data_IF_946100861772
#
_entry.id   IF_946100861772
#
_cell.length_a   1.000
_cell.length_b   1.000
_cell.length_c   1.000
_cell.angle_alpha   90.00
_cell.angle_beta   90.00
_cell.angle_gamma   90.00
#
_symmetry.space_group_name_H-M   'P 1'
#
loop_
_entity.id
_entity.type
_entity.pdbx_description
1 polymer ?
#
# COMPACT_ATOMS: atom_id res chain seq x y z
N UNK A 1 -12.61 10.95 -4.05
CA UNK A 1 -12.10 9.84 -2.65
C UNK A 1 -12.77 8.81 -3.14
N UNK A 2 -12.48 8.38 -3.79
CA UNK A 2 -13.13 6.68 -3.95
C UNK A 2 -12.96 5.77 -2.93
N UNK A 3 -13.99 5.92 -2.05
CA UNK A 3 -14.12 5.14 -1.12
C UNK A 3 -13.97 3.82 -1.89
N UNK A 4 -13.48 3.30 -1.29
CA UNK A 4 -12.65 1.54 -2.42
C UNK A 4 -13.55 0.31 -1.42
N UNK A 5 -14.95 0.45 -1.70
CA UNK A 5 -15.83 -0.23 -0.57
C UNK A 5 -15.63 -1.39 -0.52
N UNK A 6 -15.31 -1.91 0.64
CA UNK A 6 -15.07 -3.42 0.39
C UNK A 6 -16.43 -4.18 -0.20
N UNK A 7 -16.51 -4.67 -0.70
CA UNK A 7 -17.20 -5.35 -1.55
C UNK A 7 -17.65 -6.47 -0.51
N UNK A 8 -18.97 -6.56 0.63
CA UNK A 8 -19.11 -6.67 1.43
C UNK A 8 -19.60 -8.46 1.37
N UNK A 9 -19.11 -8.89 0.02
CA UNK A 9 -19.36 -10.17 0.12
C UNK A 9 -17.75 -10.88 -0.18
N UNK A 10 -16.90 -10.19 0.06
CA UNK A 10 -15.48 -10.93 -0.23
C UNK A 10 -14.30 -10.36 1.00
N UNK A 11 -13.87 -11.07 1.87
CA UNK A 11 -12.66 -10.81 2.84
C UNK A 11 -11.56 -10.40 2.96
N UNK A 12 -11.27 -9.15 3.49
CA UNK A 12 -10.15 -8.10 3.31
C UNK A 12 -8.70 -9.16 3.06
N UNK A 13 -8.48 -10.60 3.84
CA UNK A 13 -7.72 -11.00 3.96
C UNK A 13 -7.72 -12.48 4.33
N UNK A 14 -7.32 -13.81 3.20
CA UNK A 14 -7.63 -14.79 3.02
C UNK A 14 -6.53 -15.66 3.57
N UNK A 15 -5.96 -16.28 4.34
CA UNK A 15 -5.01 -17.27 4.41
C UNK A 15 -4.85 -19.21 3.77
N UNK A 16 -3.93 -19.00 2.83
CA UNK A 16 -3.86 -20.33 2.05
C UNK A 16 -2.54 -21.00 2.90
N UNK A 17 -2.63 -22.14 2.03
CA UNK A 17 -1.46 -22.97 2.35
C UNK A 17 -0.03 -22.88 1.68
N UNK A 18 0.13 -22.54 0.54
CA UNK A 18 0.60 -21.87 -0.55
C UNK A 18 0.41 -20.27 -1.39
N UNK A 19 1.76 -19.47 -1.01
CA UNK A 19 1.57 -18.50 -1.83
C UNK A 19 1.39 -18.23 -2.87
N UNK A 20 1.36 -18.99 -3.87
CA UNK A 20 0.77 -19.14 -5.56
C UNK A 20 -0.52 -19.99 -5.70
N UNK A 21 -1.06 -20.72 -4.65
CA UNK A 21 -2.26 -20.99 -4.71
C UNK A 21 -3.79 -20.89 -5.53
N UNK A 22 -2.88 -19.58 -5.92
CA UNK A 22 -4.04 -18.85 -6.67
C UNK A 22 -3.75 -18.38 -8.12
N UNK A 23 -2.80 -18.90 -8.47
CA UNK A 23 -2.06 -18.38 -10.04
C UNK A 23 -2.60 -19.62 -11.00
N UNK A 24 -3.91 -19.58 -11.14
CA UNK A 24 -4.33 -19.72 -12.20
C UNK A 24 -4.61 -18.35 -13.26
N UNK A 25 -5.03 -19.20 -14.71
CA UNK A 25 -5.17 -18.45 -15.59
C UNK A 25 -5.97 -17.47 -15.38
N UNK A 26 -5.67 -16.13 -14.80
CA UNK A 26 -6.60 -15.18 -15.21
C UNK A 26 -7.46 -14.76 -16.28
N UNK A 27 -8.81 -15.39 -16.63
CA UNK A 27 -9.54 -14.98 -17.38
C UNK A 27 -9.70 -13.63 -17.12
N UNK A 28 -10.29 -12.71 -18.11
CA UNK A 28 -10.60 -11.74 -17.94
C UNK A 28 -11.84 -11.34 -16.90
N UNK A 29 -12.63 -12.28 -16.99
CA UNK A 29 -14.18 -12.39 -16.08
C UNK A 29 -13.86 -13.04 -14.53
N UNK A 30 -12.71 -13.46 -14.39
CA UNK A 30 -12.53 -14.39 -12.78
C UNK A 30 -12.12 -12.50 -12.09
N UNK A 31 -12.81 -12.71 -11.09
CA UNK A 31 -11.65 -11.77 -9.71
C UNK A 31 -10.45 -12.68 -9.24
N UNK A 32 -9.50 -12.08 -9.15
CA UNK A 32 -8.18 -12.71 -9.06
C UNK A 32 -8.24 -13.24 -7.80
N UNK A 33 -9.21 -12.65 -7.22
CA UNK A 33 -9.52 -12.88 -5.66
C UNK A 33 -10.11 -14.19 -5.15
N UNK A 34 -10.71 -15.16 -6.33
CA UNK A 34 -11.35 -16.21 -6.32
C UNK A 34 -10.49 -17.51 -5.51
N UNK A 35 -9.99 -17.75 -4.52
CA UNK A 35 -9.10 -18.87 -4.20
C UNK A 35 -10.03 -20.45 -4.77
N UNK A 36 -9.22 -21.58 -4.58
CA UNK A 36 -10.01 -23.03 -4.55
C UNK A 36 -10.00 -22.90 -3.20
N UNK A 37 -11.31 -23.63 -2.86
CA UNK A 37 -11.46 -24.29 -1.26
C UNK A 37 -10.94 -24.97 -0.82
N UNK A 38 -10.03 -25.76 -1.50
CA UNK A 38 -9.46 -26.77 -1.15
C UNK A 38 -7.41 -26.09 -0.74
N UNK A 39 -7.34 -24.97 -0.76
CA UNK A 39 -5.92 -24.21 -0.82
C UNK A 39 -6.50 -23.28 0.59
N UNK A 40 -7.17 -22.85 0.97
CA UNK A 40 -7.68 -22.20 1.73
C UNK A 40 -7.61 -22.94 3.46
N UNK A 41 -6.95 -21.80 4.16
CA UNK A 41 -6.65 -22.51 5.53
C UNK A 41 -8.09 -21.64 6.51
N UNK A 42 -8.97 -22.19 7.18
CA UNK A 42 -9.80 -21.74 8.19
C UNK A 42 -9.42 -20.56 8.77
N UNK A 43 -9.92 -19.53 8.59
CA UNK A 43 -9.37 -18.42 9.32
C UNK A 43 -10.42 -17.16 10.13
N UNK A 44 -10.45 -16.72 10.82
CA UNK A 44 -11.49 -15.55 11.46
C UNK A 44 -10.46 -14.39 11.39
N UNK A 45 -11.36 -13.78 10.28
CA UNK A 45 -10.62 -12.01 10.32
C UNK A 45 -11.53 -11.33 10.79
N UNK A 46 -10.78 -10.18 11.82
CA UNK A 46 -11.47 -8.81 12.15
C UNK A 46 -11.33 -8.02 11.65
N UNK A 47 -12.11 -7.12 10.97
CA UNK A 47 -11.47 -6.02 10.64
C UNK A 47 -11.10 -4.58 11.37
N UNK A 48 -10.41 -4.22 11.97
CA UNK A 48 -10.30 -2.94 12.87
C UNK A 48 -10.50 -1.54 11.93
N UNK A 49 -9.99 -1.24 11.46
CA UNK A 49 -10.00 -0.26 10.22
C UNK A 49 -9.90 -0.68 8.77
N UNK A 50 -10.57 -0.13 7.76
CA UNK A 50 -10.49 -0.10 6.58
C UNK A 50 -10.48 1.24 5.80
N UNK A 51 -10.14 1.96 5.67
CA UNK A 51 -10.03 3.56 4.98
C UNK A 51 -8.79 3.36 3.63
N UNK A 52 -8.83 4.72 3.23
CA UNK A 52 -7.80 4.73 1.77
C UNK A 52 -6.09 4.77 2.44
N UNK A 53 -6.27 4.86 3.62
CA UNK A 53 -4.98 5.19 3.87
C UNK A 53 -4.16 4.26 5.14
N UNK A 54 -5.27 3.41 5.49
CA UNK A 54 -4.79 2.81 6.87
C UNK A 54 -5.56 1.43 6.61
N UNK A 55 -5.50 0.71 6.66
CA UNK A 55 -5.78 -1.21 6.74
C UNK A 55 -5.74 -1.46 8.27
N UNK A 56 -6.02 -2.28 8.97
CA UNK A 56 -5.86 -3.34 10.07
C UNK A 56 -6.92 -4.02 10.17
N UNK A 57 -6.17 -5.18 10.12
CA UNK A 57 -7.15 -6.32 10.46
C UNK A 57 -6.18 -7.40 11.31
N UNK A 58 -7.39 -8.07 12.31
CA UNK A 58 -6.51 -9.00 13.33
C UNK A 58 -7.23 -10.38 12.64
N UNK A 59 -6.01 -11.14 12.00
CA UNK A 59 -6.40 -12.80 11.24
C UNK A 59 -5.80 -13.83 12.62
N UNK A 60 -6.86 -14.56 12.80
CA UNK A 60 -7.01 -16.03 13.75
C UNK A 60 -7.16 -17.29 12.41
N UNK A 61 -5.56 -17.65 12.46
CA UNK A 61 -5.27 -19.22 11.77
C UNK A 61 -5.04 -20.61 12.52
N UNK A 62 -5.88 -21.75 12.15
CA UNK A 62 -5.26 -22.97 12.90
C UNK A 62 -3.94 -23.44 12.75
N UNK A 63 -3.62 -23.25 11.25
CA UNK A 63 -2.46 -23.54 11.02
C UNK A 63 -1.42 -22.15 10.15
N UNK A 64 0.03 -22.65 10.08
CA UNK A 64 0.87 -21.47 9.13
C UNK A 64 0.40 -22.03 8.26
N UNK A 65 0.77 -20.52 7.10
CA UNK A 65 0.54 -20.44 5.91
C UNK A 65 0.47 -18.95 5.02
N UNK A 66 0.02 -18.56 4.70
CA UNK A 66 0.71 -17.15 3.77
C UNK A 66 -0.80 -16.16 3.80
N UNK A 67 -1.05 -15.31 4.65
CA UNK A 67 -2.10 -14.12 4.24
C UNK A 67 -2.07 -13.57 3.05
N UNK A 68 -3.01 -13.32 2.40
CA UNK A 68 -3.20 -13.00 1.30
C UNK A 68 -3.99 -11.21 1.24
N UNK A 69 -3.56 -10.29 1.47
CA UNK A 69 -4.57 -9.24 1.70
C UNK A 69 -4.91 -8.33 0.41
N UNK A 70 -6.26 -8.23 0.37
CA UNK A 70 -6.80 -7.92 -0.66
C UNK A 70 -6.46 -6.35 -0.91
N UNK A 71 -4.83 -5.84 -1.21
CA UNK A 71 -4.58 -5.11 -1.39
C UNK A 71 -3.37 -4.96 -2.17
N UNK A 72 -3.01 -4.12 -3.18
CA UNK A 72 -2.20 -4.16 -4.70
C UNK A 72 -0.75 -3.77 -3.77
N UNK A 73 0.05 -4.33 -4.14
CA UNK A 73 1.55 -3.95 -3.94
C UNK A 73 2.29 -2.59 -4.30
N UNK A 74 2.35 -1.38 -3.77
CA UNK A 74 2.62 -0.36 -4.07
C UNK A 74 3.46 0.14 -3.22
N UNK A 75 4.68 0.73 -3.73
CA UNK A 75 6.00 0.94 -2.91
C UNK A 75 5.30 1.90 -1.62
N UNK A 76 4.10 2.58 -1.66
CA UNK A 76 3.75 3.50 -0.61
C UNK A 76 3.56 2.88 0.59
N UNK A 77 2.56 1.59 0.32
CA UNK A 77 1.99 0.92 1.45
C UNK A 77 3.36 0.69 2.28
N UNK A 78 2.80 0.39 4.03
CA UNK A 78 3.79 0.25 5.24
C UNK A 78 3.26 -0.82 5.68
N UNK A 79 3.58 -2.05 5.79
CA UNK A 79 3.09 -3.13 6.39
C UNK A 79 3.98 -3.02 7.53
N UNK A 80 3.27 -3.90 8.63
CA UNK A 80 3.71 -4.30 9.75
C UNK A 80 2.59 -5.61 10.11
N UNK A 81 3.10 -6.78 10.97
CA UNK A 81 2.65 -7.23 11.67
C UNK A 81 2.88 -7.82 13.20
N UNK A 82 1.90 -7.60 13.68
CA UNK A 82 2.65 -7.77 15.39
C UNK A 82 3.21 -6.48 15.51
N UNK A 83 3.30 -5.19 15.08
CA UNK A 83 4.20 -4.15 14.88
C UNK A 83 5.72 -3.99 14.59
N UNK A 84 5.96 -5.48 14.13
CA UNK A 84 6.94 -5.60 13.44
C UNK A 84 7.11 -4.84 11.53
N UNK A 85 7.51 -4.68 11.19
CA UNK A 85 8.27 -3.88 9.67
C UNK A 85 8.12 -5.35 8.90
N UNK A 86 7.18 -5.98 7.90
CA UNK A 86 7.59 -6.36 7.18
C UNK A 86 7.29 -6.38 5.56
N UNK A 87 7.89 -7.35 4.64
CA UNK A 87 7.66 -6.89 3.26
C UNK A 87 6.87 -8.29 2.64
N UNK A 88 6.24 -7.81 1.32
CA UNK A 88 6.11 -9.25 0.69
C UNK A 88 6.47 -10.44 0.41
N UNK A 89 6.21 -11.65 0.61
CA UNK A 89 7.19 -12.63 0.47
C UNK A 89 7.13 -13.10 -1.06
N UNK A 90 6.34 -12.62 -1.71
CA UNK A 90 6.17 -12.95 -3.04
C UNK A 90 5.41 -11.52 -3.64
N UNK A 91 6.02 -11.74 -4.94
CA UNK A 91 4.59 -10.65 -5.59
C UNK A 91 4.01 -11.52 -6.59
N UNK A 92 2.78 -11.35 -6.52
CA UNK A 92 2.12 -11.92 -7.16
C UNK A 92 1.51 -11.29 -8.44
N UNK A 93 1.32 -12.05 -9.73
CA UNK A 93 0.37 -11.77 -11.06
C UNK A 93 -0.84 -10.95 -10.85
N UNK A 94 -1.08 -11.25 -9.85
CA UNK A 94 -2.68 -10.32 -9.55
C UNK A 94 -2.04 -8.57 -8.73
N UNK A 95 -0.73 -8.73 -8.05
CA UNK A 95 -0.68 -7.53 -7.96
C UNK A 95 -0.82 -7.14 -6.32
N UNK A 96 -1.46 -8.74 -5.77
CA UNK A 96 -1.63 -8.84 -3.96
C UNK A 96 -0.67 -8.85 -3.60
N UNK A 97 -0.83 -8.56 -1.84
CA UNK A 97 0.66 -8.30 -1.16
C UNK A 97 0.16 -9.86 -0.40
N UNK A 98 1.07 -11.00 -0.67
CA UNK A 98 1.23 -11.83 0.11
C UNK A 98 2.38 -11.86 1.62
N UNK A 99 2.01 -12.33 2.82
CA UNK A 99 2.78 -12.51 3.79
C UNK A 99 3.18 -13.61 4.49
N UNK A 100 3.80 -14.48 4.79
CA UNK A 100 4.23 -15.68 5.94
C UNK A 100 3.24 -15.47 6.83
N UNK A 101 2.46 -16.48 7.05
CA UNK A 101 1.92 -16.35 8.53
C UNK A 101 2.07 -17.69 9.56
N UNK A 102 2.60 -17.33 10.85
CA UNK A 102 2.01 -18.53 11.26
C UNK A 102 0.57 -18.71 12.53
N UNK A 103 0.50 -20.49 12.51
CA UNK A 103 -0.82 -20.25 13.18
C UNK A 103 -1.02 -19.71 14.77
N UNK A 104 -1.92 -19.19 14.79
CA UNK A 104 -2.89 -18.25 15.95
C UNK A 104 -3.24 -16.95 15.49
N UNK A 105 -2.87 -16.05 16.61
CA UNK A 105 -3.78 -14.60 16.09
C UNK A 105 -2.72 -13.80 15.48
N UNK A 106 -2.42 -12.95 14.67
CA UNK A 106 -1.41 -12.10 14.12
C UNK A 106 -2.24 -10.73 13.76
N UNK A 107 -1.83 -9.57 14.10
CA UNK A 107 -2.46 -8.60 14.03
C UNK A 107 -1.50 -7.47 12.43
N UNK A 108 -2.47 -7.50 11.40
CA UNK A 108 -1.68 -6.84 9.98
C UNK A 108 -2.41 -5.47 10.13
N UNK A 109 -1.41 -4.32 9.89
CA UNK A 109 -1.55 -2.84 9.63
C UNK A 109 -0.71 -2.69 8.33
N UNK A 110 -1.77 -2.14 7.95
CA UNK A 110 -1.29 -1.63 6.36
C UNK A 110 -1.16 0.14 6.07
N UNK A 111 -0.60 1.21 6.05
CA UNK A 111 -0.19 2.02 6.27
C UNK A 111 0.15 2.78 4.80
N UNK A 112 -0.64 3.96 4.39
CA UNK A 112 -0.03 4.43 3.20
C UNK A 112 0.82 5.49 3.77
N UNK A 113 1.95 5.48 3.09
CA UNK A 113 3.31 6.72 3.45
C UNK A 113 3.79 7.46 2.11
N UNK A 114 4.00 8.41 2.26
CA UNK A 114 4.93 9.46 1.08
C UNK A 114 6.19 8.76 0.70
N UNK A 115 6.10 8.19 -0.19
CA UNK A 115 7.34 7.63 -1.08
C UNK A 115 8.29 8.57 -1.40
N UNK A 116 9.61 8.18 -1.55
CA UNK A 116 10.81 9.01 -1.33
C UNK A 116 10.88 9.95 -2.62
N UNK A 117 10.02 9.71 -3.31
CA UNK A 117 9.74 10.26 -4.79
C UNK A 117 8.89 11.87 -4.53
N UNK A 118 8.02 11.52 -3.65
CA UNK A 118 7.37 12.51 -3.32
C UNK A 118 7.83 13.95 -2.61
N UNK A 119 9.17 13.10 -1.48
CA UNK A 119 9.63 14.01 -0.94
C UNK A 119 10.68 14.74 -1.63
N UNK A 120 11.45 14.15 -2.93
CA UNK A 120 12.37 14.87 -3.28
C UNK A 120 11.82 15.43 -4.27
N UNK A 121 10.32 15.38 -4.87
CA UNK A 121 9.53 15.97 -5.54
C UNK A 121 9.34 17.59 -4.66
N UNK A 122 8.89 17.48 -3.98
CA UNK A 122 8.99 18.53 -2.97
C UNK A 122 10.11 19.52 -2.18
N UNK A 123 11.04 18.73 -2.26
CA UNK A 123 12.31 19.50 -2.22
C UNK A 123 12.68 20.36 -4.11
N UNK A 124 12.59 19.47 -4.87
CA UNK A 124 12.72 20.09 -6.11
C UNK A 124 12.12 21.45 -6.85
N UNK A 125 10.87 21.77 -6.28
CA UNK A 125 9.72 22.76 -6.48
C UNK A 125 9.73 23.41 -5.56
N UNK A 126 10.61 23.54 -4.14
CA UNK A 126 10.92 24.60 -3.34
C UNK A 126 12.07 24.94 -3.51
N UNK A 127 12.95 24.50 -4.16
CA UNK A 127 13.95 24.58 -4.99
C UNK A 127 13.76 25.79 -6.28
N UNK A 128 12.95 25.29 -7.16
CA UNK A 128 12.63 26.29 -8.14
C UNK A 128 12.22 27.51 -8.07
N UNK A 129 11.45 27.18 -6.71
CA UNK A 129 10.26 28.32 -6.36
C UNK A 129 11.01 29.74 -5.89
N UNK A 130 11.91 29.07 -4.77
CA UNK A 130 13.34 29.79 -4.48
C UNK A 130 14.01 30.49 -5.74
N UNK A 131 14.74 30.09 -5.98
CA UNK A 131 15.45 30.34 -7.29
C UNK A 131 15.04 31.65 -8.02
N UNK A 132 13.36 31.06 -8.59
CA UNK A 132 12.71 32.16 -8.93
C UNK A 132 12.35 33.57 -8.78
N UNK A 133 12.44 33.50 -6.94
CA UNK A 133 11.59 34.55 -6.39
C UNK A 133 13.12 35.39 -6.42
N UNK A 134 14.30 34.71 -6.21
CA UNK A 134 15.44 35.28 -5.78
C UNK A 134 16.04 36.32 -7.59
N UNK A 135 15.61 35.87 -8.26
CA UNK A 135 15.56 36.36 -9.53
C UNK A 135 14.56 37.84 -10.16
N UNK A 136 13.73 37.35 -9.53
CA UNK A 136 13.03 38.55 -9.24
C UNK A 136 12.62 39.28 -8.52
N UNK A 137 13.49 39.14 -7.55
CA UNK A 137 14.39 40.46 -6.82
C UNK A 137 15.09 41.06 -7.18
N UNK A 138 16.31 40.28 -8.00
CA UNK A 138 17.78 40.81 -8.34
C UNK A 138 17.08 42.03 -9.73
N UNK A 139 16.13 41.41 -10.00
CA UNK A 139 15.72 42.10 -11.20
C UNK A 139 15.25 43.83 -10.88
N UNK A 140 14.19 43.43 -9.81
CA UNK A 140 13.81 44.51 -9.16
C UNK A 140 14.83 46.11 -8.60
N UNK A 141 15.87 45.27 -7.97
CA UNK A 141 16.94 45.77 -7.39
C UNK A 141 17.57 46.55 -8.70
N UNK A 142 17.87 46.08 -10.21
CA UNK A 142 18.84 46.78 -11.16
C UNK A 142 17.60 47.90 -11.59
N UNK A 143 16.53 47.36 -11.92
CA UNK A 143 15.66 48.28 -12.34
C UNK A 143 15.38 49.40 -11.28
N UNK A 144 16.24 49.78 -10.70
CA UNK A 144 15.90 50.97 -9.46
C UNK A 144 16.65 51.77 -10.11
N UNK A 145 17.84 51.39 -9.95
CA UNK A 145 19.65 51.96 -10.46
C UNK A 145 19.17 52.71 -11.34
N UNK A 146 18.83 53.03 -12.58
CA UNK A 146 18.56 52.82 -13.97
C UNK A 146 18.02 54.41 -13.67
N UNK A 147 16.84 54.59 -12.75
CA UNK A 147 15.86 55.60 -12.69
C UNK A 147 16.25 56.85 -12.08
N UNK A 148 17.91 56.79 -11.73
CA UNK A 148 18.21 58.18 -10.65
C UNK A 148 19.51 59.01 -11.49
N UNK A 149 19.27 58.90 -12.59
CA UNK A 149 20.06 59.35 -13.68
C UNK A 149 19.62 60.59 -14.15
#
# INVERSE_FOLDING_TARGET
>A
AANSEIDPGLPPVRVLRAANAEEGPLSADEDAWTPTPADEIPATVLVDAWSGERRSVVVTSSDAGYAVLRLMDYPAWRVTMNGARVQPAIHRKAGLMVFPVSAGTIRIEARWGTTGDAWAGRWVSLAALAITLAWMWKERRTGRDQNVG
#
